data_IF_831600742444
#
_entry.id   IF_831600742444
#
_cell.length_a   1.000
_cell.length_b   1.000
_cell.length_c   1.000
_cell.angle_alpha   90.00
_cell.angle_beta   90.00
_cell.angle_gamma   90.00
#
_symmetry.space_group_name_H-M   'P 1'
#
loop_
_entity.id
_entity.type
_entity.pdbx_description
1 polymer ?
#
# COMPACT_ATOMS: atom_id res chain seq x y z
N UNK A 1 -15.86 -2.84 -24.48
CA UNK A 1 -14.76 -3.94 -24.85
C UNK A 1 -13.89 -3.81 -23.73
N UNK A 2 -12.94 -4.10 -23.13
CA UNK A 2 -11.91 -4.26 -21.99
C UNK A 2 -10.88 -4.82 -23.10
N UNK A 3 -9.49 -4.13 -23.41
CA UNK A 3 -8.38 -4.92 -24.27
C UNK A 3 -7.47 -5.71 -22.98
N UNK A 4 -7.56 -6.72 -22.95
CA UNK A 4 -6.80 -7.35 -22.11
C UNK A 4 -4.89 -7.53 -23.01
N UNK A 5 -4.02 -6.81 -22.33
CA UNK A 5 -2.92 -6.94 -22.20
C UNK A 5 -1.69 -7.48 -21.50
N UNK A 6 -0.70 -7.71 -22.01
CA UNK A 6 0.57 -8.48 -21.18
C UNK A 6 0.78 -8.21 -19.55
N UNK A 7 1.88 -8.70 -18.76
CA UNK A 7 2.15 -8.27 -17.62
C UNK A 7 2.88 -7.37 -17.22
N UNK A 8 3.58 -7.07 -18.19
CA UNK A 8 4.53 -5.25 -18.21
C UNK A 8 4.02 -4.20 -18.60
N UNK A 9 2.28 -4.24 -19.00
CA UNK A 9 1.69 -2.82 -19.26
C UNK A 9 1.43 -1.80 -18.24
N UNK A 10 0.36 -3.24 -17.11
CA UNK A 10 -0.30 -1.70 -16.31
C UNK A 10 1.13 -2.17 -15.07
N UNK A 11 1.77 -1.31 -15.04
CA UNK A 11 2.54 -0.40 -13.45
C UNK A 11 2.55 -0.32 -12.87
N UNK A 12 1.62 -0.48 -11.55
CA UNK A 12 1.49 0.61 -10.85
C UNK A 12 2.79 0.64 -10.02
N UNK A 13 2.48 1.50 -9.20
CA UNK A 13 3.68 2.09 -8.51
C UNK A 13 3.17 3.31 -7.16
N UNK A 14 3.50 3.03 -5.90
CA UNK A 14 3.50 4.45 -5.35
C UNK A 14 4.10 5.61 -5.47
N UNK A 15 3.34 6.84 -4.97
CA UNK A 15 4.21 8.04 -5.38
C UNK A 15 5.91 8.37 -4.92
N UNK A 16 6.29 8.20 -3.67
CA UNK A 16 7.31 7.45 -2.88
C UNK A 16 8.01 6.66 -3.85
N UNK A 17 7.81 5.91 -4.91
CA UNK A 17 9.12 5.34 -5.87
C UNK A 17 8.83 6.33 -7.67
N UNK A 18 7.89 7.25 -7.57
CA UNK A 18 7.96 8.09 -8.80
C UNK A 18 9.58 8.50 -9.92
N UNK A 19 10.86 8.67 -9.16
CA UNK A 19 12.09 8.35 -9.81
C UNK A 19 12.60 7.25 -9.80
N UNK A 20 12.19 5.94 -9.09
CA UNK A 20 12.80 4.90 -9.11
C UNK A 20 12.67 4.03 -10.81
N UNK A 21 13.38 3.21 -11.12
CA UNK A 21 13.41 2.48 -12.11
C UNK A 21 12.07 0.83 -12.04
N UNK A 22 11.34 1.19 -13.07
CA UNK A 22 10.10 0.12 -12.77
C UNK A 22 10.72 -1.14 -13.39
N UNK A 23 10.88 -1.96 -12.58
CA UNK A 23 11.32 -3.83 -13.19
C UNK A 23 9.72 -4.32 -13.06
N UNK A 24 8.80 -4.42 -14.08
CA UNK A 24 7.48 -5.16 -13.77
C UNK A 24 8.24 -6.59 -13.54
N UNK A 25 8.22 -7.46 -12.26
CA UNK A 25 8.45 -8.60 -12.15
C UNK A 25 7.09 -9.65 -12.02
N UNK A 26 6.06 -8.79 -11.70
CA UNK A 26 4.54 -9.41 -11.85
C UNK A 26 3.65 -8.49 -12.79
N UNK A 27 2.80 -9.01 -13.47
CA UNK A 27 1.64 -8.50 -13.92
C UNK A 27 0.23 -8.57 -13.03
N UNK A 28 -0.75 -8.31 -13.34
CA UNK A 28 -2.04 -8.01 -12.54
C UNK A 28 -2.06 -8.04 -11.22
N UNK A 29 -3.01 -8.61 -10.15
CA UNK A 29 -3.38 -9.12 -8.86
C UNK A 29 -3.53 -10.43 -8.76
N UNK A 30 -2.52 -11.21 -7.82
CA UNK A 30 -3.42 -12.53 -7.50
C UNK A 30 -4.34 -12.70 -6.65
N UNK A 31 -5.32 -11.84 -6.31
CA UNK A 31 -6.26 -11.71 -5.24
C UNK A 31 -7.11 -11.19 -6.29
N UNK A 32 -7.38 -9.70 -7.30
CA UNK A 32 -8.57 -9.72 -7.99
C UNK A 32 -9.67 -9.64 -7.35
N UNK A 33 -9.71 -9.76 -5.75
CA UNK A 33 -11.26 -10.09 -5.62
C UNK A 33 -11.84 -8.63 -4.77
N UNK A 34 -10.99 -7.84 -4.38
CA UNK A 34 -11.20 -6.55 -3.42
C UNK A 34 -12.49 -5.91 -4.49
N UNK A 35 -13.08 -5.58 -3.04
CA UNK A 35 -14.66 -4.36 -3.92
C UNK A 35 -14.34 -3.62 -4.10
N UNK A 36 -13.22 -3.20 -3.83
CA UNK A 36 -12.76 -1.61 -3.88
C UNK A 36 -11.94 -1.10 -4.84
N UNK A 37 -11.66 -2.12 -5.65
CA UNK A 37 -10.23 -2.12 -5.89
C UNK A 37 -10.51 -2.73 -7.50
N UNK A 38 -10.66 -1.79 -8.62
CA UNK A 38 -10.85 -2.20 -10.24
C UNK A 38 -9.64 -2.19 -11.27
N UNK A 39 -8.11 -1.92 -10.38
CA UNK A 39 -6.95 -1.50 -11.40
C UNK A 39 -6.70 -2.44 -12.37
N UNK A 40 -6.69 -3.49 -12.01
CA UNK A 40 -6.41 -4.71 -13.49
C UNK A 40 -7.64 -5.27 -13.94
N UNK A 41 -8.95 -4.80 -13.99
CA UNK A 41 -10.25 -4.96 -14.32
C UNK A 41 -10.89 -4.55 -15.41
N UNK A 42 -10.17 -3.42 -15.56
CA UNK A 42 -10.89 -2.51 -16.79
C UNK A 42 -10.81 -1.30 -16.60
N UNK A 43 -10.41 -0.58 -15.46
CA UNK A 43 -10.50 0.78 -14.71
C UNK A 43 -9.89 1.57 -16.02
N UNK A 44 -9.07 1.83 -16.89
CA UNK A 44 -8.13 1.94 -17.60
C UNK A 44 -8.32 1.06 -18.80
N UNK A 45 -9.68 1.10 -19.23
CA UNK A 45 -10.17 0.51 -20.77
C UNK A 45 -9.19 -0.93 -20.48
N UNK A 46 -8.65 -1.26 -20.32
CA UNK A 46 -8.04 -2.63 -19.96
C UNK A 46 -7.66 -3.53 -19.24
N UNK A 47 -7.50 -4.76 -19.04
CA UNK A 47 -7.81 -6.15 -18.64
C UNK A 47 -5.91 -6.70 -18.22
N UNK A 48 -5.51 -6.75 -17.23
CA UNK A 48 -4.27 -7.80 -17.32
C UNK A 48 -4.42 -8.52 -16.10
N UNK A 49 -4.62 -9.94 -16.94
CA UNK A 49 -4.40 -11.21 -15.69
C UNK A 49 -2.96 -11.05 -14.62
N UNK A 50 -3.10 -12.35 -14.03
CA UNK A 50 -2.19 -12.53 -12.73
C UNK A 50 -1.24 -12.90 -13.63
N UNK A 51 0.26 -12.50 -13.49
CA UNK A 51 1.42 -13.42 -14.24
C UNK A 51 2.55 -13.15 -13.26
N UNK A 52 3.84 -14.48 -13.53
CA UNK A 52 4.80 -13.84 -12.77
C UNK A 52 6.11 -13.56 -14.46
N UNK A 53 6.44 -12.77 -14.88
CA UNK A 53 6.98 -12.87 -15.80
C UNK A 53 8.04 -13.67 -15.87
N UNK A 54 8.51 -14.38 -16.96
CA UNK A 54 9.72 -14.93 -17.09
C UNK A 54 11.09 -14.59 -16.77
N UNK A 55 11.66 -15.08 -15.74
CA UNK A 55 12.81 -14.41 -15.27
C UNK A 55 13.78 -13.68 -16.03
N UNK A 56 14.09 -14.40 -17.53
CA UNK A 56 15.08 -14.08 -18.64
C UNK A 56 14.89 -12.60 -18.76
N UNK A 57 13.17 -12.72 -19.26
CA UNK A 57 12.64 -11.60 -19.57
C UNK A 57 12.63 -9.91 -18.71
N UNK A 58 13.06 -10.54 -17.81
CA UNK A 58 13.46 -9.56 -16.56
C UNK A 58 14.67 -9.07 -16.38
N UNK A 59 15.67 -9.70 -16.37
CA UNK A 59 17.20 -9.66 -16.21
C UNK A 59 17.70 -8.81 -17.43
N UNK A 60 16.94 -8.68 -19.04
CA UNK A 60 16.63 -8.33 -20.04
C UNK A 60 16.51 -6.52 -19.97
N UNK A 61 15.34 -6.76 -18.94
CA UNK A 61 15.21 -4.97 -18.73
C UNK A 61 16.24 -4.49 -17.77
N UNK A 62 16.52 -5.20 -16.85
CA UNK A 62 17.71 -4.70 -16.26
C UNK A 62 19.02 -4.09 -16.58
N UNK A 63 19.29 -5.03 -17.69
CA UNK A 63 20.32 -4.42 -18.84
C UNK A 63 20.34 -3.55 -19.33
N UNK A 64 19.06 -3.31 -20.40
CA UNK A 64 18.44 -2.29 -21.10
C UNK A 64 18.52 -0.88 -20.34
N UNK A 65 18.39 -0.90 -18.33
CA UNK A 65 18.60 0.21 -17.54
C UNK A 65 20.02 0.47 -17.58
N UNK A 66 20.64 -0.87 -17.55
CA UNK A 66 22.04 -0.20 -17.01
C UNK A 66 22.68 0.00 -18.48
N UNK A 67 22.52 0.16 -19.63
CA UNK A 67 22.96 0.29 -20.80
C UNK A 67 22.45 1.80 -20.89
N UNK A 68 21.05 2.26 -20.70
CA UNK A 68 20.76 3.48 -20.58
C UNK A 68 21.48 4.21 -19.24
N UNK A 69 22.32 3.82 -18.68
CA UNK A 69 23.15 4.73 -17.77
C UNK A 69 22.18 5.15 -16.56
N UNK A 70 20.98 4.11 -16.17
CA UNK A 70 19.93 4.42 -14.80
C UNK A 70 20.69 4.22 -13.51
N UNK A 71 22.34 4.39 -13.20
CA UNK A 71 22.85 4.13 -12.04
C UNK A 71 22.62 5.05 -11.11
N UNK A 72 22.93 4.39 -9.47
CA UNK A 72 22.05 5.62 -8.60
C UNK A 72 20.34 6.05 -8.25
N UNK A 73 19.98 5.55 -9.02
CA UNK A 73 18.20 5.47 -8.43
C UNK A 73 17.83 4.28 -8.09
N UNK A 74 16.71 4.80 -7.45
CA UNK A 74 16.43 3.54 -6.57
C UNK A 74 15.78 2.83 -7.61
N UNK A 75 15.53 0.90 -7.16
CA UNK A 75 14.86 0.42 -7.92
C UNK A 75 13.32 -0.09 -6.90
N UNK A 76 12.01 -0.41 -7.55
CA UNK A 76 11.01 -0.40 -7.67
C UNK A 76 10.59 -2.01 -8.55
N UNK A 77 10.91 -3.14 -7.97
CA UNK A 77 10.29 -4.62 -8.53
C UNK A 77 8.52 -4.23 -8.69
N UNK A 78 8.35 -4.24 -9.97
CA UNK A 78 6.79 -3.61 -10.12
C UNK A 78 5.69 -4.42 -10.51
N UNK A 79 4.62 -4.78 -10.65
CA UNK A 79 3.67 -4.91 -10.69
C UNK A 79 2.98 -5.75 -9.33
N UNK A 80 1.54 -5.84 -9.39
CA UNK A 80 0.34 -6.32 -8.28
C UNK A 80 1.00 -6.80 -7.37
N UNK A 81 1.48 -8.17 -7.79
CA UNK A 81 2.20 -8.61 -6.62
C UNK A 81 3.64 -9.41 -6.50
N UNK A 82 4.55 -8.75 -6.20
CA UNK A 82 5.88 -9.33 -6.99
C UNK A 82 6.16 -10.33 -5.39
N UNK A 83 5.48 -10.49 -4.31
CA UNK A 83 6.19 -11.44 -3.57
C UNK A 83 5.33 -12.74 -3.86
N UNK A 84 4.52 -12.68 -3.95
CA UNK A 84 3.75 -14.44 -4.75
C UNK A 84 4.66 -15.35 -5.35
N UNK A 85 5.74 -14.82 -5.93
CA UNK A 85 6.72 -15.20 -6.76
C UNK A 85 7.63 -15.85 -6.24
N UNK A 86 8.62 -17.21 -6.23
CA UNK A 86 9.04 -18.23 -5.86
C UNK A 86 10.21 -17.02 -4.84
N UNK A 87 10.73 -17.16 -3.95
CA UNK A 87 11.65 -16.61 -3.23
C UNK A 87 13.26 -16.63 -4.00
N UNK A 88 13.53 -17.59 -4.71
CA UNK A 88 14.72 -17.52 -5.59
C UNK A 88 14.84 -17.08 -6.36
N UNK A 89 14.10 -16.83 -7.22
CA UNK A 89 13.59 -15.93 -8.50
C UNK A 89 13.48 -14.42 -8.03
N UNK A 90 12.96 -14.02 -6.87
CA UNK A 90 13.27 -12.71 -6.09
C UNK A 90 14.62 -12.32 -5.81
N UNK A 91 15.14 -13.69 -5.57
CA UNK A 91 16.63 -12.90 -4.70
C UNK A 91 17.63 -13.09 -6.62
N UNK A 92 17.41 -13.79 -6.92
CA UNK A 92 18.32 -13.72 -8.00
C UNK A 92 17.93 -12.12 -8.85
N UNK A 93 16.54 -11.91 -9.14
CA UNK A 93 16.04 -10.56 -9.59
C UNK A 93 17.20 -9.42 -8.51
N UNK A 94 16.70 -9.25 -7.65
CA UNK A 94 17.65 -8.25 -6.53
C UNK A 94 19.22 -8.18 -6.70
N UNK A 95 19.59 -9.73 -6.88
CA UNK A 95 21.05 -9.59 -6.91
C UNK A 95 21.85 -9.08 -7.90
N UNK A 96 20.58 -9.88 -9.11
CA UNK A 96 21.31 -8.88 -10.91
C UNK A 96 21.21 -7.20 -10.69
N UNK A 97 20.08 -6.79 -10.13
CA UNK A 97 19.84 -5.39 -9.79
C UNK A 97 21.50 -4.61 -9.32
N UNK A 98 21.50 -5.41 -8.24
CA UNK A 98 22.58 -5.07 -7.52
C UNK A 98 24.36 -5.12 -8.23
N UNK A 99 24.38 -6.05 -8.75
CA UNK A 99 25.07 -6.27 -9.61
C UNK A 99 25.17 -5.16 -11.19
N UNK A 100 24.21 -5.17 -11.73
CA UNK A 100 24.32 -4.66 -13.07
C UNK A 100 24.26 -2.96 -12.72
N UNK A 101 23.15 -2.47 -12.02
CA UNK A 101 22.88 -1.15 -11.74
C UNK A 101 23.65 -0.55 -10.28
N UNK A 102 25.26 0.59 -10.45
CA UNK A 102 25.96 0.95 -9.28
C UNK A 102 25.25 2.01 -8.80
N UNK A 103 25.12 2.07 -7.53
CA UNK A 103 24.93 2.61 -6.48
C UNK A 103 23.40 2.80 -6.11
N UNK A 104 22.38 1.50 -6.57
CA UNK A 104 21.37 1.51 -6.14
C UNK A 104 20.65 1.74 -4.51
N UNK A 105 20.52 3.21 -4.55
CA UNK A 105 20.33 3.40 -2.90
C UNK A 105 18.92 2.57 -2.33
N UNK A 106 18.16 1.94 -2.95
CA UNK A 106 16.85 1.22 -2.03
C UNK A 106 16.63 0.58 -3.49
N UNK A 107 16.43 -1.03 -3.25
CA UNK A 107 15.22 -1.94 -3.87
C UNK A 107 13.79 -2.29 -2.99
N UNK A 108 13.04 -2.18 -3.38
CA UNK A 108 11.59 -2.12 -3.09
C UNK A 108 10.55 -2.88 -4.16
N UNK A 109 9.53 -2.91 -3.24
CA UNK A 109 8.39 -4.02 -4.31
C UNK A 109 6.68 -3.95 -3.05
N UNK A 110 5.74 -4.05 -3.89
CA UNK A 110 4.61 -4.36 -2.95
C UNK A 110 4.86 -6.02 -2.31
N UNK A 111 3.92 -5.99 -1.09
CA UNK A 111 3.67 -7.27 -0.72
C UNK A 111 2.24 -7.22 -0.52
N UNK A 112 1.74 -8.39 -0.13
CA UNK A 112 0.58 -9.23 0.04
C UNK A 112 0.98 -9.72 1.54
N UNK A 113 0.25 -9.61 2.81
CA UNK A 113 0.40 -10.12 3.96
C UNK A 113 0.22 -11.88 3.74
N UNK A 114 -0.50 -12.41 2.77
CA UNK A 114 -0.67 -14.03 2.68
C UNK A 114 0.24 -14.86 2.12
N UNK A 115 1.25 -13.63 1.11
CA UNK A 115 2.34 -14.33 0.72
C UNK A 115 3.84 -14.42 1.06
N UNK A 116 3.22 -13.11 2.37
CA UNK A 116 4.42 -12.83 3.46
C UNK A 116 4.47 -14.62 4.49
N UNK A 117 3.14 -14.52 4.53
CA UNK A 117 3.32 -15.43 5.89
C UNK A 117 3.32 -17.12 4.95
N UNK A 118 3.19 -17.29 3.70
CA UNK A 118 3.50 -18.34 3.09
C UNK A 118 5.20 -18.92 2.69
N UNK A 119 5.84 -17.41 3.23
CA UNK A 119 7.23 -17.93 3.13
C UNK A 119 7.48 -17.90 4.50
N UNK A 120 9.08 -19.14 4.26
CA UNK A 120 9.80 -19.25 5.85
C UNK A 120 10.29 -17.96 6.17
N UNK A 121 11.11 -18.29 7.53
CA UNK A 121 11.37 -16.98 8.33
C UNK A 121 12.91 -16.87 7.21
N UNK A 122 13.52 -17.96 6.85
CA UNK A 122 14.70 -18.30 5.66
C UNK A 122 14.50 -17.54 4.49
N UNK A 123 14.06 -17.86 4.00
CA UNK A 123 12.97 -17.12 2.89
C UNK A 123 13.27 -15.66 2.95
N UNK A 124 12.52 -15.35 4.12
CA UNK A 124 12.28 -14.05 4.23
C UNK A 124 13.61 -12.88 4.66
N UNK A 125 15.16 -13.93 5.12
CA UNK A 125 15.59 -13.10 5.47
C UNK A 125 16.73 -13.43 4.11
N UNK A 126 16.96 -14.72 3.24
CA UNK A 126 17.00 -14.78 1.84
C UNK A 126 17.04 -13.85 0.93
N UNK A 127 15.72 -12.61 1.08
CA UNK A 127 15.22 -11.39 0.29
C UNK A 127 16.00 -10.18 1.21
N UNK A 128 15.87 -10.12 2.60
CA UNK A 128 16.70 -9.08 3.17
C UNK A 128 18.07 -9.03 2.53
N UNK A 129 18.98 -10.35 2.83
CA UNK A 129 20.34 -10.38 2.47
C UNK A 129 20.52 -10.40 0.75
N UNK A 130 19.17 -10.22 0.24
CA UNK A 130 20.02 -10.39 -1.00
C UNK A 130 19.88 -8.51 -1.72
N UNK A 131 19.36 -7.77 -0.24
CA UNK A 131 19.33 -6.56 -0.71
C UNK A 131 17.57 -5.44 -1.07
N UNK A 132 16.84 -6.50 -0.41
CA UNK A 132 15.91 -5.91 -0.17
C UNK A 132 15.24 -5.17 0.84
N UNK A 133 15.38 -3.45 0.52
CA UNK A 133 15.32 -2.96 1.37
C UNK A 133 13.73 -2.50 2.13
N UNK A 134 12.85 -2.66 0.98
CA UNK A 134 11.66 -1.71 1.91
C UNK A 134 10.58 -2.63 0.67
N UNK A 135 9.24 -3.25 1.61
CA UNK A 135 8.38 -3.46 0.88
C UNK A 135 6.59 -2.74 1.63
N UNK A 136 5.98 -2.56 0.43
CA UNK A 136 4.98 -1.49 0.59
C UNK A 136 3.91 -3.24 0.94
N UNK A 137 3.18 -2.74 1.81
CA UNK A 137 1.81 -3.71 2.16
C UNK A 137 0.24 -2.94 2.55
N UNK A 138 -0.67 -3.06 1.44
CA UNK A 138 -2.00 -2.62 1.76
C UNK A 138 -2.76 -3.46 3.05
N UNK A 139 -2.46 -2.74 4.19
CA UNK A 139 -3.01 -2.98 5.24
C UNK A 139 -4.96 -2.53 5.38
N UNK A 140 -5.10 -1.09 4.64
CA UNK A 140 -6.50 -1.00 4.20
C UNK A 140 -7.12 -0.55 5.63
N UNK A 141 -7.15 -1.21 6.55
CA UNK A 141 -8.04 -1.62 7.67
C UNK A 141 -7.55 -2.35 8.53
N UNK A 142 -7.51 -2.07 9.74
CA UNK A 142 -7.25 -3.06 10.94
C UNK A 142 -8.37 -4.09 11.36
N UNK A 143 -9.38 -3.80 11.06
CA UNK A 143 -10.79 -4.33 11.48
C UNK A 143 -10.76 -5.42 10.03
N UNK A 144 -10.67 -7.07 11.08
CA UNK A 144 -10.92 -8.13 10.14
C UNK A 144 -12.87 -7.97 9.60
N UNK A 145 -13.56 -7.19 10.37
CA UNK A 145 -14.97 -7.41 9.53
C UNK A 145 -15.01 -6.07 8.24
N UNK A 146 -14.04 -5.26 8.08
CA UNK A 146 -14.20 -4.36 7.28
C UNK A 146 -13.05 -4.84 6.19
N UNK A 147 -11.95 -5.62 6.04
CA UNK A 147 -11.66 -6.51 5.37
C UNK A 147 -11.93 -7.74 4.74
N UNK A 148 -13.17 -8.24 5.60
CA UNK A 148 -14.17 -9.57 5.14
C UNK A 148 -15.09 -8.78 4.38
N UNK A 149 -15.93 -7.75 4.81
CA UNK A 149 -16.86 -7.05 3.59
C UNK A 149 -16.47 -6.77 2.22
N UNK A 150 -14.74 -5.98 2.82
CA UNK A 150 -14.34 -5.43 1.22
C UNK A 150 -13.95 -6.94 0.54
N UNK A 151 -13.93 -7.74 0.84
CA UNK A 151 -12.97 -8.93 0.12
C UNK A 151 -11.51 -9.10 -0.07
N UNK A 152 -10.99 -8.17 0.75
CA UNK A 152 -9.26 -8.01 0.66
C UNK A 152 -8.70 -9.69 0.54
N UNK A 153 -9.57 -10.54 1.22
CA UNK A 153 -8.55 -12.21 1.72
C UNK A 153 -7.58 -11.98 2.51
N UNK A 154 -7.73 -11.29 3.81
CA UNK A 154 -6.81 -11.44 4.86
C UNK A 154 -8.00 -10.69 5.70
N UNK A 155 -7.28 -10.58 6.83
CA UNK A 155 -7.57 -10.58 8.76
C UNK A 155 -6.18 -9.44 9.16
N UNK A 156 -6.68 -9.28 10.29
CA UNK A 156 -5.78 -8.23 11.20
C UNK A 156 -4.75 -8.69 11.70
N UNK A 157 -5.22 -10.50 12.16
CA UNK A 157 -3.73 -11.33 12.74
C UNK A 157 -2.79 -11.58 11.55
N UNK A 158 -3.21 -11.45 10.56
CA UNK A 158 -2.45 -12.53 9.65
C UNK A 158 -1.52 -11.35 8.96
N UNK A 159 -2.06 -9.71 8.89
CA UNK A 159 -1.36 -8.76 8.83
C UNK A 159 0.00 -8.10 9.80
N UNK A 160 -0.56 -8.96 11.13
CA UNK A 160 0.38 -8.78 12.42
C UNK A 160 1.35 -9.19 12.10
N UNK A 161 1.13 -10.56 11.68
CA UNK A 161 2.06 -11.51 11.69
C UNK A 161 2.94 -11.53 10.62
N UNK A 162 2.49 -11.28 9.48
CA UNK A 162 3.25 -10.82 8.04
C UNK A 162 4.40 -9.59 8.63
N UNK A 163 3.97 -8.41 9.21
CA UNK A 163 4.26 -7.32 9.37
C UNK A 163 5.30 -7.67 10.23
N UNK A 164 5.21 -8.58 11.32
CA UNK A 164 6.31 -8.67 12.47
C UNK A 164 7.11 -9.39 12.20
N UNK A 165 7.20 -10.09 10.72
CA UNK A 165 8.05 -11.30 10.53
C UNK A 165 8.69 -10.33 9.26
N UNK A 166 8.35 -9.69 8.36
CA UNK A 166 9.50 -8.55 7.63
C UNK A 166 10.17 -7.66 8.79
N UNK A 167 9.93 -7.27 9.15
CA UNK A 167 10.61 -6.27 10.25
C UNK A 167 11.26 -7.37 10.80
N UNK A 168 11.56 -8.99 11.55
CA UNK A 168 12.22 -9.33 12.21
C UNK A 168 13.18 -10.14 11.10
N UNK A 169 12.88 -9.78 9.74
CA UNK A 169 13.65 -10.16 8.20
C UNK A 169 14.82 -9.35 8.20
N UNK A 170 14.87 -7.85 8.94
CA UNK A 170 15.30 -6.73 8.70
C UNK A 170 14.85 -6.36 6.95
N UNK A 171 13.97 -6.26 6.94
CA UNK A 171 13.06 -5.68 5.91
C UNK A 171 12.34 -4.39 6.51
N UNK A 172 12.08 -3.24 5.89
CA UNK A 172 11.13 -2.18 6.38
C UNK A 172 10.24 -2.49 5.70
N UNK A 173 9.32 -1.76 6.50
CA UNK A 173 7.54 -1.99 6.39
C UNK A 173 6.94 -0.80 5.99
N UNK A 174 6.58 -0.07 4.88
CA UNK A 174 5.46 0.65 4.76
C UNK A 174 4.06 -0.15 4.55
N UNK A 175 2.82 0.58 5.58
CA UNK A 175 1.68 0.50 5.38
C UNK A 175 0.92 1.23 5.13
N UNK A 176 -0.12 0.83 4.05
CA UNK A 176 -1.15 1.43 3.67
C UNK A 176 -2.44 1.79 4.29
N UNK A 177 -3.20 2.88 5.00
CA UNK A 177 -4.28 2.68 5.49
C UNK A 177 -5.27 3.33 4.87
N UNK A 178 -6.47 2.68 4.29
CA UNK A 178 -7.51 3.56 3.81
C UNK A 178 -8.51 4.16 4.50
N UNK A 179 -8.68 5.68 5.01
CA UNK A 179 -9.58 6.20 5.31
C UNK A 179 -10.85 6.14 4.68
N UNK A 180 -12.26 5.51 5.57
CA UNK A 180 -13.45 5.53 4.98
C UNK A 180 -13.75 4.67 4.53
N UNK A 181 -13.13 3.69 4.40
CA UNK A 181 -13.02 2.40 4.14
C UNK A 181 -14.23 1.48 4.56
N UNK A 182 -14.56 1.41 6.30
CA UNK A 182 -15.37 0.91 6.72
C UNK A 182 -16.91 1.88 6.31
N UNK A 183 -17.05 3.14 5.84
CA UNK A 183 -18.36 3.76 5.81
C UNK A 183 -17.96 4.77 7.03
N UNK A 184 -19.50 5.58 7.13
CA UNK A 184 -19.97 5.76 8.06
C UNK A 184 -19.79 4.77 9.50
N UNK A 185 -21.09 3.64 9.20
CA UNK A 185 -21.21 2.79 9.98
C UNK A 185 -20.21 1.96 10.52
N UNK A 186 -18.87 1.78 9.94
CA UNK A 186 -18.03 1.30 10.73
C UNK A 186 -16.68 2.02 10.94
N UNK A 187 -16.84 3.12 10.69
CA UNK A 187 -15.71 4.16 10.97
C UNK A 187 -15.19 4.30 12.56
N UNK A 188 -15.45 4.09 12.93
CA UNK A 188 -15.13 4.62 14.72
C UNK A 188 -14.03 3.19 15.50
N UNK A 189 -14.89 1.50 14.13
CA UNK A 189 -14.67 0.22 14.60
C UNK A 189 -13.25 0.02 13.29
N UNK A 190 -13.15 1.21 12.32
CA UNK A 190 -12.07 1.16 11.68
C UNK A 190 -10.53 1.45 12.16
N UNK A 191 -10.80 2.97 12.67
CA UNK A 191 -10.01 3.80 13.53
C UNK A 191 -9.51 2.75 14.69
N UNK A 192 -10.32 2.75 15.78
CA UNK A 192 -10.10 1.61 16.95
C UNK A 192 -8.84 0.36 16.80
N UNK A 193 -9.69 -0.33 15.58
CA UNK A 193 -8.80 -1.63 14.88
C UNK A 193 -7.36 -1.49 13.97
N UNK A 194 -7.61 0.02 13.39
CA UNK A 194 -6.23 0.22 12.83
C UNK A 194 -5.08 0.53 14.18
N UNK A 195 -5.71 1.51 14.76
CA UNK A 195 -4.55 2.15 15.82
C UNK A 195 -4.13 1.09 16.48
N UNK A 196 -4.75 -0.44 16.97
CA UNK A 196 -4.50 -1.64 17.54
C UNK A 196 -2.99 -2.40 16.44
N UNK A 197 -3.47 -2.44 14.63
CA UNK A 197 -2.83 -3.68 14.42
C UNK A 197 -1.31 -2.76 14.10
N UNK A 198 -1.46 -0.90 13.95
CA UNK A 198 -0.58 -0.20 13.44
C UNK A 198 0.75 -0.49 15.10
N UNK A 199 -0.42 -0.53 16.26
CA UNK A 199 0.23 -0.48 17.61
C UNK A 199 1.04 -1.83 17.58
N UNK A 200 0.56 -2.96 17.52
CA UNK A 200 1.31 -4.49 17.51
C UNK A 200 2.27 -4.64 16.99
N UNK A 201 2.42 -3.74 15.13
CA UNK A 201 3.26 -4.08 14.13
C UNK A 201 4.63 -3.51 14.49
N UNK A 202 4.16 -2.21 15.11
CA UNK A 202 5.50 -0.68 14.71
C UNK A 202 5.49 -0.86 13.35
N UNK A 203 5.21 -0.48 11.97
CA UNK A 203 5.73 -0.56 10.90
C UNK A 203 6.92 0.64 11.21
N UNK A 204 7.83 0.47 9.82
CA UNK A 204 8.79 1.47 10.21
C UNK A 204 7.89 2.90 9.24
N UNK A 205 6.84 2.72 8.62
CA UNK A 205 6.27 3.77 7.90
C UNK A 205 4.36 3.12 7.97
N UNK A 206 3.62 4.10 8.48
CA UNK A 206 2.24 4.01 7.58
C UNK A 206 1.61 4.92 6.98
N UNK A 207 1.36 4.99 6.28
CA UNK A 207 1.15 6.43 5.19
C UNK A 207 -0.74 6.09 5.15
N UNK A 208 -1.67 7.30 5.29
CA UNK A 208 -3.58 7.62 4.63
C UNK A 208 -3.12 7.47 3.20
N UNK A 209 -4.52 7.54 3.15
CA UNK A 209 -4.92 7.45 1.63
C UNK A 209 -6.32 7.50 2.05
N UNK A 210 -7.53 8.23 1.14
CA UNK A 210 -8.59 8.36 1.24
C UNK A 210 -9.33 7.56 -0.02
N UNK A 211 -10.30 6.76 0.79
CA UNK A 211 -10.99 6.08 -0.21
C UNK A 211 -11.85 6.78 -1.38
N UNK A 212 -11.27 6.31 -2.72
CA UNK A 212 -12.01 6.76 -3.69
C UNK A 212 -12.72 5.52 -4.13
N UNK A 213 -14.05 5.60 -4.83
CA UNK A 213 -14.98 4.66 -5.22
C UNK A 213 -14.82 5.10 -6.82
N UNK A 214 -14.30 3.69 -7.14
CA UNK A 214 -13.64 3.35 -8.95
C UNK A 214 -15.16 2.91 -8.96
N UNK A 215 -15.59 3.15 -10.34
CA UNK A 215 -16.53 2.44 -11.35
C UNK A 215 -16.57 1.34 -11.26
N UNK A 216 -17.51 0.39 -11.44
CA UNK A 216 -17.32 -0.67 -12.33
C UNK A 216 -16.96 -1.71 -10.71
N UNK A 217 -17.13 -0.82 -9.84
CA UNK A 217 -16.80 -2.37 -8.67
C UNK A 217 -17.91 -2.59 -7.87
N UNK A 218 -17.83 -3.30 -6.83
CA UNK A 218 -18.86 -3.65 -6.59
C UNK A 218 -19.32 -2.82 -5.23
N UNK A 219 -18.37 -2.06 -4.79
CA UNK A 219 -18.39 -1.04 -3.69
C UNK A 219 -19.40 0.26 -4.51
N UNK A 220 -19.20 0.70 -5.67
CA UNK A 220 -19.34 1.83 -6.37
C UNK A 220 -20.98 1.73 -6.76
N UNK A 221 -21.96 0.10 -6.80
CA UNK A 221 -23.10 -0.16 -6.89
C UNK A 221 -23.57 0.23 -5.49
N UNK A 222 -22.88 -0.44 -4.82
CA UNK A 222 -23.10 -0.22 -3.06
C UNK A 222 -23.53 1.28 -2.67
N UNK A 223 -22.64 2.22 -3.17
CA UNK A 223 -22.53 3.92 -2.92
C UNK A 223 -23.65 4.51 -3.78
N UNK A 224 -23.92 3.90 -5.01
CA UNK A 224 -24.99 4.49 -6.36
C UNK A 224 -26.41 4.12 -5.45
N UNK A 225 -26.68 2.40 -4.91
CA UNK A 225 -27.30 2.43 -4.06
C UNK A 225 -27.71 2.83 -2.71
N UNK A 226 -26.85 3.93 -2.25
CA UNK A 226 -27.26 4.43 -0.59
C UNK A 226 -26.70 3.43 0.35
N UNK A 227 -26.37 2.00 0.32
CA UNK A 227 -26.40 0.84 1.06
C UNK A 227 -24.65 1.54 1.47
N UNK A 228 -23.69 2.14 0.84
CA UNK A 228 -22.71 2.34 1.06
C UNK A 228 -22.56 4.00 1.47
N UNK A 229 -22.41 4.00 2.77
CA UNK A 229 -22.16 5.77 2.43
C UNK A 229 -21.19 5.93 3.06
N UNK A 230 -20.23 7.06 2.28
CA UNK A 230 -18.95 7.92 2.55
C UNK A 230 -18.52 8.29 4.07
N UNK A 231 -17.64 8.55 3.92
CA UNK A 231 -17.48 9.91 4.99
C UNK A 231 -17.47 10.99 4.12
N UNK A 232 -17.78 12.63 4.64
CA UNK A 232 -17.43 13.78 4.42
C UNK A 232 -15.45 13.81 4.74
N UNK A 233 -14.89 14.94 3.74
CA UNK A 233 -13.87 15.22 4.33
C UNK A 233 -13.67 15.50 5.45
N UNK A 234 -14.29 16.12 6.28
CA UNK A 234 -13.67 16.38 7.73
C UNK A 234 -14.14 14.95 8.53
N UNK A 235 -15.51 14.19 8.11
CA UNK A 235 -15.11 12.92 8.65
C UNK A 235 -13.75 11.87 8.33
N UNK A 236 -12.99 12.21 7.64
CA UNK A 236 -12.17 11.32 6.94
C UNK A 236 -11.16 12.01 8.02
N UNK A 237 -10.51 13.08 8.32
CA UNK A 237 -9.95 13.92 9.31
C UNK A 237 -10.41 13.27 10.41
N UNK A 238 -11.19 13.34 11.40
CA UNK A 238 -11.84 12.45 12.37
C UNK A 238 -11.38 10.96 12.63
N UNK A 239 -11.46 10.62 11.45
CA UNK A 239 -11.20 9.02 11.33
C UNK A 239 -10.04 8.75 11.55
N UNK A 240 -9.03 9.83 11.22
CA UNK A 240 -7.21 9.82 10.88
C UNK A 240 -6.68 9.58 12.53
N UNK A 241 -7.42 11.41 13.43
CA UNK A 241 -7.44 11.63 14.40
C UNK A 241 -7.54 10.74 15.49
N UNK A 242 -8.57 10.19 15.43
CA UNK A 242 -9.01 9.10 15.96
C UNK A 242 -7.77 7.52 16.17
N UNK A 243 -7.28 7.51 14.89
CA UNK A 243 -6.75 6.45 14.54
C UNK A 243 -5.25 6.86 15.23
N UNK A 244 -4.76 8.32 15.28
CA UNK A 244 -3.43 8.82 15.96
C UNK A 244 -3.34 8.65 17.16
N UNK A 245 -4.70 9.09 17.67
CA UNK A 245 -5.04 9.06 19.84
C UNK A 245 -4.92 7.89 20.25
N UNK A 246 -5.34 6.57 19.38
CA UNK A 246 -5.77 5.02 19.57
C UNK A 246 -4.19 4.72 19.51
N UNK A 247 -3.09 5.00 19.13
CA UNK A 247 -1.69 4.43 19.29
C UNK A 247 -1.18 4.28 20.32
N UNK A 248 -0.53 2.95 20.53
CA UNK A 248 0.11 3.09 21.57
C UNK A 248 1.25 3.71 21.97
N UNK A 249 1.84 4.05 23.01
CA UNK A 249 3.11 4.30 22.68
C UNK A 249 4.37 3.59 22.67
N UNK A 250 4.31 2.64 22.11
CA UNK A 250 5.40 2.17 21.72
C UNK A 250 5.42 2.70 20.09
N UNK A 251 4.73 2.85 19.35
CA UNK A 251 4.58 3.74 18.14
C UNK A 251 5.98 4.42 17.54
N UNK A 252 6.64 4.23 16.99
CA UNK A 252 7.71 5.04 16.48
C UNK A 252 7.99 5.18 15.44
N UNK A 253 6.88 4.89 13.96
CA UNK A 253 7.10 5.06 13.06
C UNK A 253 7.15 6.29 12.27
N UNK A 254 6.92 6.27 11.29
CA UNK A 254 6.79 7.96 10.07
C UNK A 254 5.63 7.79 9.44
N UNK A 255 4.90 9.34 9.33
CA UNK A 255 3.48 8.51 9.35
C UNK A 255 3.15 9.85 7.93
N UNK A 256 2.67 9.45 6.79
CA UNK A 256 2.65 10.69 5.67
C UNK A 256 1.11 10.48 5.52
N UNK A 257 0.51 11.42 4.57
CA UNK A 257 -0.25 11.99 4.16
C UNK A 257 0.32 12.58 2.75
N UNK A 258 1.07 11.83 1.80
CA UNK A 258 1.33 11.82 0.78
C UNK A 258 0.96 11.65 -0.72
N UNK A 259 -0.28 11.73 -0.58
CA UNK A 259 -1.11 11.12 -2.21
C UNK A 259 -2.25 12.31 -2.14
N UNK A 260 -2.28 11.99 -3.65
CA UNK A 260 -3.48 13.03 -4.00
C UNK A 260 -5.03 12.91 -3.69
N UNK A 261 -5.75 11.95 -3.09
CA UNK A 261 -6.67 11.62 -2.38
C UNK A 261 -6.94 12.03 -0.93
N UNK A 262 -5.55 12.78 -0.13
CA UNK A 262 -5.49 13.08 1.13
C UNK A 262 -6.10 14.73 0.98
N UNK A 263 -6.87 14.67 2.02
CA UNK A 263 -7.51 16.45 2.15
C UNK A 263 -6.64 17.26 3.12
N UNK A 264 -5.87 16.56 3.52
CA UNK A 264 -4.34 17.15 4.68
C UNK A 264 -3.10 16.58 4.12
N UNK A 265 -2.32 17.42 4.78
CA UNK A 265 -0.98 16.87 4.08
C UNK A 265 0.14 17.03 5.37
N UNK A 266 -0.03 16.41 6.25
CA UNK A 266 0.23 16.19 7.57
C UNK A 266 1.51 15.06 7.86
N UNK A 267 2.77 14.97 8.31
CA UNK A 267 3.43 13.80 8.16
C UNK A 267 4.88 14.39 9.39
N UNK A 268 4.91 13.11 9.95
CA UNK A 268 5.77 13.08 10.99
C UNK A 268 6.94 11.71 10.92
N UNK A 269 8.23 12.31 11.15
CA UNK A 269 9.52 11.48 10.85
C UNK A 269 9.35 10.40 12.27
N UNK A 270 8.46 10.55 13.37
CA UNK A 270 8.32 9.81 14.63
C UNK A 270 7.32 10.25 15.51
N UNK A 271 6.13 9.54 14.66
CA UNK A 271 4.94 9.85 15.62
C UNK A 271 4.69 9.77 17.05
N UNK A 272 5.61 9.14 18.38
CA UNK A 272 5.42 9.63 19.35
C UNK A 272 5.78 10.60 19.66
N UNK A 273 7.10 11.19 19.07
CA UNK A 273 7.60 12.43 19.42
C UNK A 273 6.44 13.60 19.09
N UNK A 274 6.03 13.48 17.86
CA UNK A 274 4.98 14.08 17.58
C UNK A 274 3.46 13.98 17.81
N UNK A 275 3.08 13.25 18.83
CA UNK A 275 1.69 12.80 18.60
C UNK A 275 0.54 13.88 19.40
N UNK A 276 1.34 14.56 20.45
CA UNK A 276 0.25 15.77 20.70
C UNK A 276 0.24 17.13 19.31
N UNK A 277 1.25 17.28 18.89
CA UNK A 277 1.48 18.32 17.84
C UNK A 277 0.71 18.03 16.38
N UNK A 278 0.48 16.72 15.85
CA UNK A 278 -0.14 15.62 14.97
C UNK A 278 -1.72 16.19 15.19
N UNK A 279 -2.06 15.66 16.44
CA UNK A 279 -3.91 15.50 17.05
C UNK A 279 -3.76 16.81 16.86
N UNK A 280 -2.83 18.26 17.53
CA UNK A 280 -3.43 19.69 17.66
C UNK A 280 -3.66 20.21 16.33
N UNK A 281 -2.94 19.69 15.31
CA UNK A 281 -2.94 20.20 13.79
C UNK A 281 -4.34 19.20 12.88
N UNK A 282 -4.46 18.08 13.55
CA UNK A 282 -6.13 17.75 12.94
C UNK A 282 -7.43 18.54 13.51
N UNK A 283 -7.10 18.49 14.62
CA UNK A 283 -8.10 19.22 15.69
C UNK A 283 -8.50 21.06 14.73
N UNK A 284 -7.23 21.22 14.94
CA UNK A 284 -7.54 22.64 13.92
C UNK A 284 -8.32 22.72 12.42
N UNK A 285 -7.84 21.49 11.99
CA UNK A 285 -8.55 21.47 10.30
C UNK A 285 -9.82 21.24 10.77
N UNK A 286 -10.13 20.22 11.63
CA UNK A 286 -12.14 19.88 12.08
C UNK A 286 -12.99 20.93 12.38
N UNK A 287 -11.67 21.90 13.11
CA UNK A 287 -12.96 22.86 13.66
C UNK A 287 -12.90 23.84 12.61
N UNK A 288 -12.31 23.70 11.64
CA UNK A 288 -12.57 24.85 10.45
C UNK A 288 -13.73 24.98 9.74
N UNK A 289 -14.52 25.85 9.76
CA UNK A 289 -15.15 25.50 8.96
C UNK A 289 -15.18 25.34 7.15
N UNK A 290 -14.33 25.85 6.50
CA UNK A 290 -13.87 25.69 5.46
C UNK A 290 -13.79 23.87 5.19
N UNK A 291 -13.33 23.24 6.04
CA UNK A 291 -13.08 22.09 5.92
C UNK A 291 -14.45 21.26 6.14
N UNK A 292 -15.17 21.50 7.57
CA UNK A 292 -16.73 21.40 7.49
C UNK A 292 -17.04 20.92 6.12
N UNK A 293 -17.36 22.07 5.21
CA UNK A 293 -18.15 22.26 4.30
C UNK A 293 -17.26 21.75 3.08
N UNK A 294 -15.67 21.41 2.77
CA UNK A 294 -15.48 20.77 2.21
C UNK A 294 -16.31 19.73 1.19
N UNK A 295 -16.08 19.70 -0.18
CA UNK A 295 -16.82 18.52 -0.77
C UNK A 295 -16.07 17.51 -0.97
N UNK A 296 -16.40 16.11 -1.25
CA UNK A 296 -15.68 15.23 -1.26
C UNK A 296 -15.12 15.40 -2.78
N UNK A 297 -13.46 15.06 -2.81
CA UNK A 297 -13.08 14.62 -3.96
C UNK A 297 -13.37 13.89 -4.78
N UNK A 298 -14.35 13.78 -5.57
CA UNK A 298 -14.84 12.73 -6.34
C UNK A 298 -13.86 12.19 -7.51
N UNK A 299 -12.78 11.55 -6.84
CA UNK A 299 -12.05 10.74 -8.26
C UNK A 299 -13.17 9.42 -8.59
N UNK A 300 -13.45 9.28 -9.56
CA UNK A 300 -14.32 8.56 -10.31
C UNK A 300 -13.35 8.10 -11.38
N UNK A 301 -12.24 8.48 -11.46
CA UNK A 301 -11.15 8.20 -12.41
C UNK A 301 -10.00 8.03 -11.66
N UNK A 302 -9.20 8.02 -11.72
CA UNK A 302 -7.16 7.46 -11.15
C UNK A 302 -6.75 7.74 -12.63
#
# INVERSE_FOLDING_TARGET
MTIKIPASEIVIRPPVEAYSVLIPVTGGCSWNRCRFCSTYKGVYGTVQDYEIRPLEDVLIDIDRYAEKNYHGFPVFLAGGNPTSAPTDYLVEIIKYVRLRLNNVPRVSCYAKSLDIVRKSDDELKRLSEAGLDIVYMGLESGSSEILRLMKKGTNADTMIKAGKRILKAGIKLSLYVLLGLGGKKLSSKHASETARVLTEINPTIFRFRTLNILPETPLWDEWKSGKFQLLSPVECIKEERDIIKNLGDNVTSQVFNDHVSNYVGLESSNIKEDKEAFLNALDTLINDPKIQQLPRKNLTRM
#
